data_IF_725212960286
#
_entry.id   IF_725212960286
#
_cell.length_a   1.000
_cell.length_b   1.000
_cell.length_c   1.000
_cell.angle_alpha   90.00
_cell.angle_beta   90.00
_cell.angle_gamma   90.00
#
_symmetry.space_group_name_H-M   'P 1'
#
loop_
_entity.id
_entity.type
_entity.pdbx_description
1 polymer ?
#
# COMPACT_ATOMS: atom_id res chain seq x y z
N UNK A 1 6.60 -5.12 -5.43
CA UNK A 1 6.66 -5.18 -6.99
C UNK A 1 7.59 -5.12 -7.28
N UNK A 2 8.52 -5.74 -8.00
CA UNK A 2 9.86 -6.00 -8.58
C UNK A 2 10.06 -5.43 -9.34
N UNK A 3 11.11 -4.35 -9.46
CA UNK A 3 11.81 -3.58 -10.47
C UNK A 3 11.93 -3.87 -11.80
N UNK A 4 11.78 -5.06 -12.45
CA UNK A 4 11.88 -5.49 -13.72
C UNK A 4 10.45 -5.33 -14.40
N UNK A 5 9.69 -5.73 -13.56
CA UNK A 5 8.22 -5.53 -13.89
C UNK A 5 7.41 -4.33 -13.89
N UNK A 6 8.01 -3.21 -13.52
CA UNK A 6 7.22 -2.11 -13.72
C UNK A 6 6.72 -1.63 -15.29
N UNK A 7 7.55 -1.68 -16.28
CA UNK A 7 7.16 -1.22 -17.42
C UNK A 7 6.22 -2.07 -17.75
N UNK A 8 6.04 -3.72 -17.30
CA UNK A 8 4.67 -4.10 -17.77
C UNK A 8 3.98 -4.06 -17.34
N UNK A 9 4.04 -3.52 -16.11
CA UNK A 9 2.57 -2.87 -15.50
C UNK A 9 2.24 -1.81 -15.67
N UNK A 10 3.19 -0.90 -16.01
CA UNK A 10 2.41 0.47 -16.27
C UNK A 10 1.78 0.26 -18.00
N UNK A 11 1.95 -0.70 -18.68
CA UNK A 11 1.05 -1.23 -20.00
C UNK A 11 0.19 -1.75 -19.75
N UNK A 12 -0.18 -2.47 -18.49
CA UNK A 12 -1.75 -2.69 -18.28
C UNK A 12 -2.86 -1.70 -18.31
N UNK A 13 -3.86 -1.95 -19.34
CA UNK A 13 -4.89 -1.06 -20.04
C UNK A 13 -5.83 -0.49 -18.68
N UNK A 14 -5.53 0.77 -18.37
CA UNK A 14 -6.83 0.92 -17.63
C UNK A 14 -6.44 0.68 -15.99
N UNK A 15 -4.80 0.71 -15.77
CA UNK A 15 -4.04 0.70 -14.52
C UNK A 15 -4.61 2.11 -13.74
N UNK A 16 -5.39 1.72 -12.85
CA UNK A 16 -6.02 2.87 -12.10
C UNK A 16 -5.44 3.12 -10.82
N UNK A 17 -4.58 2.21 -10.05
CA UNK A 17 -3.80 2.20 -9.34
C UNK A 17 -2.51 1.05 -8.18
N UNK A 18 -1.07 1.46 -8.15
CA UNK A 18 -0.52 0.59 -7.45
C UNK A 18 -0.36 0.40 -6.26
N UNK A 19 -0.88 -0.61 -5.31
CA UNK A 19 -0.65 -0.31 -3.99
C UNK A 19 0.55 -0.97 -3.21
N UNK A 20 1.76 -1.38 -4.01
CA UNK A 20 3.13 -1.80 -3.58
C UNK A 20 4.01 -1.03 -3.25
N UNK A 21 4.16 0.33 -3.41
CA UNK A 21 5.33 1.06 -3.63
C UNK A 21 5.91 0.66 -2.18
N UNK A 22 7.02 0.28 -2.36
CA UNK A 22 7.62 0.20 -0.49
C UNK A 22 9.35 0.79 -0.81
N UNK A 23 9.64 1.05 -1.72
CA UNK A 23 10.99 2.01 -1.61
C UNK A 23 10.97 3.05 -2.65
N UNK A 24 12.05 3.79 -3.02
CA UNK A 24 12.28 4.88 -3.48
C UNK A 24 12.93 4.54 -4.70
N UNK A 25 13.49 3.47 -5.52
CA UNK A 25 13.60 3.23 -6.44
C UNK A 25 12.62 2.52 -7.18
N UNK A 26 11.37 1.91 -6.62
CA UNK A 26 9.94 1.77 -7.06
C UNK A 26 9.71 2.84 -7.84
N UNK A 27 9.10 3.69 -6.82
CA UNK A 27 8.23 4.81 -7.29
C UNK A 27 9.52 5.81 -8.48
N UNK A 28 10.47 6.12 -8.32
CA UNK A 28 11.49 6.46 -9.31
C UNK A 28 10.80 5.88 -11.02
N UNK A 29 11.16 4.91 -10.82
CA UNK A 29 10.91 3.73 -12.04
C UNK A 29 9.27 3.88 -12.76
N UNK A 30 8.30 4.05 -11.35
CA UNK A 30 7.18 3.95 -11.70
C UNK A 30 6.81 5.02 -12.63
N UNK A 31 7.27 6.65 -11.64
CA UNK A 31 7.05 8.13 -12.23
C UNK A 31 8.08 8.06 -13.60
N UNK A 32 9.21 7.89 -13.96
CA UNK A 32 9.39 7.52 -15.18
C UNK A 32 8.85 7.10 -16.61
N UNK A 33 8.34 5.68 -15.85
CA UNK A 33 7.91 4.74 -16.88
C UNK A 33 6.57 5.51 -17.47
N UNK A 34 5.75 6.06 -16.04
CA UNK A 34 4.38 5.93 -16.68
C UNK A 34 4.54 7.87 -17.06
N UNK A 35 5.43 8.44 -16.97
CA UNK A 35 5.93 9.67 -18.02
C UNK A 35 5.97 9.53 -19.28
N UNK A 36 6.96 8.49 -19.60
CA UNK A 36 7.32 8.14 -21.43
C UNK A 36 6.96 7.72 -21.91
N UNK A 37 5.30 6.82 -21.06
CA UNK A 37 4.14 6.29 -21.65
C UNK A 37 3.11 7.24 -21.75
N UNK A 38 3.41 8.70 -21.99
CA UNK A 38 2.49 9.34 -21.99
C UNK A 38 1.10 10.23 -21.42
N UNK A 39 0.77 9.17 -20.22
CA UNK A 39 -0.68 9.09 -19.25
C UNK A 39 -0.44 10.22 -18.89
N UNK A 40 -2.04 11.46 -19.16
CA UNK A 40 -2.03 12.55 -18.95
C UNK A 40 -2.46 12.09 -17.56
N UNK A 41 -2.84 11.54 -16.83
CA UNK A 41 -2.74 11.67 -15.56
C UNK A 41 -1.91 10.89 -14.49
N UNK A 42 -1.60 11.53 -13.32
CA UNK A 42 -0.88 11.04 -12.69
C UNK A 42 -0.92 9.75 -12.06
N UNK A 43 0.01 8.71 -11.98
CA UNK A 43 -0.80 7.16 -11.21
C UNK A 43 -0.55 7.31 -10.07
N UNK A 44 -2.43 6.67 -9.48
CA UNK A 44 -2.55 6.67 -8.32
C UNK A 44 -1.50 5.57 -7.76
N UNK A 45 -1.20 5.57 -6.69
CA UNK A 45 -0.30 4.78 -5.71
C UNK A 45 -0.10 4.84 -4.16
N UNK A 46 -0.23 3.65 -3.72
CA UNK A 46 0.08 3.27 -2.02
C UNK A 46 1.22 3.35 -1.60
N UNK A 47 1.93 3.74 -0.66
CA UNK A 47 3.09 3.81 0.36
C UNK A 47 2.44 2.24 0.77
N UNK A 48 3.82 1.02 0.49
CA UNK A 48 3.24 -0.04 1.28
C UNK A 48 4.51 -0.22 3.08
N UNK A 49 3.96 -0.54 3.82
CA UNK A 49 4.52 -0.40 4.79
C UNK A 49 4.68 -1.82 5.64
N UNK A 50 5.87 -2.35 5.76
CA UNK A 50 5.90 -3.39 6.47
C UNK A 50 5.80 -2.92 8.54
N UNK A 51 4.64 -3.54 8.58
CA UNK A 51 3.76 -3.91 10.17
C UNK A 51 3.68 -4.45 10.97
N UNK A 52 4.50 -5.90 10.10
CA UNK A 52 4.40 -6.72 10.86
C UNK A 52 5.73 -7.27 11.62
N UNK A 53 6.78 -6.66 10.89
CA UNK A 53 8.36 -7.10 10.91
C UNK A 53 8.83 -8.11 10.02
N UNK A 54 7.72 -9.11 9.33
CA UNK A 54 7.98 -10.44 8.57
C UNK A 54 8.68 -9.48 7.42
N UNK A 55 9.78 -10.12 7.54
CA UNK A 55 10.81 -9.71 5.80
C UNK A 55 9.75 -10.24 4.52
N UNK A 56 9.02 -11.59 5.20
CA UNK A 56 9.00 -12.08 3.89
C UNK A 56 7.17 -10.84 3.20
N UNK A 57 6.68 -10.25 4.24
CA UNK A 57 5.73 -9.07 3.80
C UNK A 57 5.89 -8.06 2.66
N UNK A 58 7.20 -7.83 2.92
CA UNK A 58 7.42 -6.90 2.04
C UNK A 58 7.51 -5.16 2.42
N UNK A 59 7.45 -4.12 2.37
CA UNK A 59 6.97 -3.01 2.82
C UNK A 59 8.56 -1.90 3.47
N UNK A 60 8.04 -0.93 3.41
CA UNK A 60 9.41 -0.13 4.26
C UNK A 60 8.83 -0.17 5.30
N UNK A 61 9.83 0.05 6.41
CA UNK A 61 9.89 0.18 7.69
C UNK A 61 8.89 1.27 8.27
N UNK A 62 8.18 0.92 9.43
CA UNK A 62 7.50 2.51 9.73
C UNK A 62 7.90 3.79 9.36
N UNK A 63 9.23 3.75 10.39
CA UNK A 63 10.15 4.53 10.90
C UNK A 63 10.37 5.80 9.13
N UNK A 64 10.47 4.99 8.74
CA UNK A 64 10.56 5.35 7.04
C UNK A 64 9.79 5.74 5.98
N UNK A 65 8.46 5.47 6.45
CA UNK A 65 7.19 5.88 6.00
C UNK A 65 6.76 7.55 5.33
N UNK A 66 7.25 8.68 6.01
CA UNK A 66 7.30 9.86 6.39
C UNK A 66 8.20 10.51 5.54
N UNK A 67 9.37 9.55 5.39
CA UNK A 67 10.18 10.39 4.01
C UNK A 67 9.68 9.69 3.06
N UNK A 68 9.44 8.31 3.06
CA UNK A 68 9.20 7.91 1.82
C UNK A 68 8.10 8.62 0.84
N UNK A 69 6.89 8.76 1.81
CA UNK A 69 5.65 9.35 1.62
C UNK A 69 5.95 10.86 0.86
N UNK A 70 7.04 11.42 1.21
CA UNK A 70 7.39 12.73 1.07
C UNK A 70 7.57 12.62 -0.59
N UNK A 71 8.77 11.90 -0.72
CA UNK A 71 9.78 11.05 -2.37
C UNK A 71 8.51 10.95 -3.00
N UNK A 72 7.67 10.33 -2.45
CA UNK A 72 6.77 9.90 -3.82
C UNK A 72 5.61 11.11 -3.74
N UNK A 73 5.11 12.25 -3.18
CA UNK A 73 4.41 13.06 -3.42
C UNK A 73 5.11 13.99 -4.08
N UNK A 74 6.27 13.90 -4.02
CA UNK A 74 6.98 15.53 -5.08
C UNK A 74 6.95 14.32 -6.55
N UNK A 75 6.69 13.25 -7.00
CA UNK A 75 6.92 12.83 -8.24
C UNK A 75 5.45 13.68 -9.00
N UNK A 76 6.01 13.57 -10.40
CA UNK A 76 5.01 14.65 -11.57
C UNK A 76 4.11 13.78 -11.69
N UNK A 77 4.41 12.51 -11.87
CA UNK A 77 3.32 11.25 -12.48
C UNK A 77 3.14 10.31 -11.50
N UNK A 78 3.03 10.67 -10.67
CA UNK A 78 2.49 9.69 -9.36
C UNK A 78 1.44 10.55 -8.52
N UNK A 79 0.80 9.76 -7.49
CA UNK A 79 -0.47 10.20 -6.87
C UNK A 79 -0.43 9.79 -5.64
N UNK A 80 0.16 10.18 -4.88
CA UNK A 80 0.26 9.32 -3.19
C UNK A 80 -1.40 9.24 -2.70
N UNK A 81 -2.21 8.38 -2.66
CA UNK A 81 -3.62 8.09 -2.34
C UNK A 81 -3.97 7.52 -1.15
N UNK A 82 -2.34 6.82 -0.16
CA UNK A 82 -2.39 6.62 0.93
C UNK A 82 -1.64 5.47 1.39
N UNK A 83 -1.86 4.89 2.47
CA UNK A 83 -0.59 3.91 2.60
C UNK A 83 -1.58 2.67 2.48
N UNK A 84 -0.78 1.25 2.84
CA UNK A 84 -1.42 -0.35 2.94
C UNK A 84 0.04 -0.70 3.21
N UNK A 85 -0.60 -2.19 4.32
CA UNK A 85 -0.02 -3.13 4.86
C UNK A 85 -0.90 -4.36 4.27
N UNK A 86 0.21 -5.75 4.86
CA UNK A 86 -0.59 -7.13 4.59
C UNK A 86 -0.65 -7.46 6.43
N UNK A 87 -0.05 -7.20 6.86
CA UNK A 87 -0.08 -7.61 8.10
C UNK A 87 0.08 -8.93 8.56
N UNK A 88 0.15 -8.99 9.85
CA UNK A 88 0.38 -10.58 10.42
C UNK A 88 -0.67 -11.18 10.65
N UNK A 89 -0.35 -12.89 9.96
CA UNK A 89 -2.30 -13.38 9.86
C UNK A 89 -2.11 -14.12 11.46
N UNK A 90 -2.49 -13.56 12.07
CA UNK A 90 -3.21 -14.15 13.53
C UNK A 90 -3.32 -15.43 13.87
N UNK A 91 -4.79 -15.84 12.92
CA UNK A 91 -4.85 -16.85 13.46
C UNK A 91 -6.16 -17.04 14.39
N UNK A 92 -6.17 -15.81 15.31
CA UNK A 92 -7.60 -16.14 16.42
C UNK A 92 -8.29 -15.00 15.79
N UNK A 93 -9.76 -15.25 16.01
CA UNK A 93 -10.92 -14.68 15.75
C UNK A 93 -11.12 -13.40 16.92
N UNK A 94 -10.75 -12.36 16.80
CA UNK A 94 -11.30 -11.68 17.97
C UNK A 94 -10.68 -10.06 17.89
N UNK A 95 -8.83 -10.15 17.81
CA UNK A 95 -8.18 -8.92 18.54
C UNK A 95 -7.74 -8.40 17.22
N UNK A 96 -8.41 -7.14 17.12
CA UNK A 96 -7.95 -5.99 15.83
C UNK A 96 -6.04 -6.16 15.49
N UNK A 97 -5.72 -6.59 14.75
CA UNK A 97 -4.17 -6.68 14.55
C UNK A 97 -3.46 -5.13 15.03
N UNK A 98 -2.51 -5.60 15.76
CA UNK A 98 -2.08 -4.20 16.25
C UNK A 98 -1.51 -3.54 15.22
N UNK A 99 -0.77 -3.93 13.97
CA UNK A 99 -0.38 -3.77 12.35
C UNK A 99 -1.21 -2.65 11.89
N UNK A 100 -2.53 -3.10 11.90
CA UNK A 100 -3.25 -1.95 11.78
C UNK A 100 -3.33 -0.67 12.60
N UNK A 101 -3.17 -0.72 13.63
CA UNK A 101 -3.02 0.84 14.20
C UNK A 101 -1.64 1.14 13.78
N UNK A 102 -0.48 0.48 13.79
CA UNK A 102 0.82 1.03 13.20
C UNK A 102 0.59 1.74 12.22
N UNK A 103 -0.44 1.32 10.93
CA UNK A 103 -0.19 1.69 9.13
C UNK A 103 -1.16 2.91 10.09
N UNK A 104 -1.91 2.97 10.86
CA UNK A 104 -3.08 4.32 10.98
C UNK A 104 -1.40 5.95 11.38
N UNK A 105 -0.62 5.02 12.47
CA UNK A 105 0.40 5.95 12.92
C UNK A 105 1.15 6.62 11.73
N UNK A 106 1.69 5.20 11.01
CA UNK A 106 2.47 5.91 9.75
C UNK A 106 1.83 6.77 9.08
N UNK A 107 0.01 6.41 8.47
CA UNK A 107 -0.64 7.49 8.01
C UNK A 107 -0.40 8.53 8.62
N UNK A 108 -1.14 9.05 10.05
CA UNK A 108 -0.70 10.24 10.58
C UNK A 108 0.43 11.03 10.43
N UNK A 109 2.00 10.15 10.76
CA UNK A 109 3.24 10.90 10.49
C UNK A 109 3.18 11.40 8.88
N UNK A 110 3.33 10.69 8.04
CA UNK A 110 3.52 10.85 6.56
C UNK A 110 2.43 11.78 6.12
N UNK A 111 1.09 12.13 7.06
CA UNK A 111 0.17 13.60 6.73
C UNK A 111 1.07 14.59 7.01
N UNK A 112 1.20 13.80 8.17
CA UNK A 112 1.91 15.82 8.79
C UNK A 112 3.30 16.12 8.32
N UNK A 113 4.11 15.05 7.75
CA UNK A 113 5.15 15.46 6.66
C UNK A 113 5.19 16.03 5.50
N UNK A 114 3.71 15.69 4.88
CA UNK A 114 3.07 16.71 4.04
C UNK A 114 2.27 17.74 3.94
N UNK A 115 2.00 18.19 5.36
CA UNK A 115 1.14 19.19 5.82
C UNK A 115 -0.62 19.03 5.11
N UNK A 116 -0.79 17.88 5.08
CA UNK A 116 -2.35 17.77 4.93
C UNK A 116 -3.05 17.02 6.01
N UNK A 117 -4.35 17.24 5.94
CA UNK A 117 -5.16 15.96 6.59
C UNK A 117 -4.98 14.66 6.34
N UNK A 118 -4.54 13.88 7.81
CA UNK A 118 -4.57 12.54 7.64
C UNK A 118 -5.84 11.99 7.24
N UNK A 119 -7.23 12.19 6.68
CA UNK A 119 -8.27 11.77 5.97
C UNK A 119 -7.96 12.20 4.61
N UNK A 120 -7.17 12.84 4.13
CA UNK A 120 -6.79 12.46 2.80
C UNK A 120 -6.11 11.86 2.26
N UNK A 121 -5.50 10.90 3.14
CA UNK A 121 -4.59 9.58 3.13
C UNK A 121 -5.38 8.34 3.47
N UNK A 122 -5.75 7.45 2.32
CA UNK A 122 -6.82 5.96 2.40
C UNK A 122 -5.56 5.18 3.16
N UNK A 123 -6.41 4.17 3.72
CA UNK A 123 -5.57 3.24 4.60
C UNK A 123 -6.17 1.64 3.77
N UNK A 124 -5.32 0.80 2.86
CA UNK A 124 -5.97 -0.45 2.22
C UNK A 124 -4.88 -1.10 3.65
N UNK A 125 -5.84 -1.91 3.86
CA UNK A 125 -5.75 -2.77 5.26
C UNK A 125 -6.85 -3.64 4.90
N UNK A 126 -6.22 -4.88 6.08
CA UNK A 126 -7.37 -6.50 6.07
C UNK A 126 -7.18 -7.04 4.87
N UNK A 127 -7.68 -8.30 5.05
CA UNK A 127 -7.66 -9.29 3.85
C UNK A 127 -8.98 -10.22 4.44
N UNK A 128 -9.07 -11.10 3.88
CA UNK A 128 -10.54 -11.82 3.91
C UNK A 128 -11.07 -12.89 5.44
N UNK A 129 -10.24 -12.47 6.41
CA UNK A 129 -10.22 -12.67 8.47
C UNK A 129 -10.01 -11.98 9.06
N UNK A 130 -9.50 -10.88 8.68
CA UNK A 130 -9.99 -9.60 9.52
C UNK A 130 -10.05 -8.18 8.83
N UNK A 131 -10.39 -8.26 7.58
CA UNK A 131 -11.76 -6.63 7.06
C UNK A 131 -12.36 -6.42 8.14
N UNK A 132 -13.52 -6.98 8.61
CA UNK A 132 -14.01 -6.37 9.87
C UNK A 132 -13.97 -5.68 10.58
N UNK A 133 -13.04 -6.20 11.36
CA UNK A 133 -11.88 -5.32 12.47
C UNK A 133 -10.87 -4.23 11.34
N UNK A 134 -10.53 -4.14 10.30
CA UNK A 134 -10.02 -3.02 9.48
C UNK A 134 -10.89 -2.06 9.40
N UNK A 135 -12.00 -2.42 9.14
CA UNK A 135 -13.04 -1.37 9.00
C UNK A 135 -13.02 -0.77 10.33
N UNK A 136 -13.57 -1.15 10.74
CA UNK A 136 -13.94 -0.31 12.32
C UNK A 136 -12.40 0.39 13.01
N UNK A 137 -11.11 0.32 11.99
CA UNK A 137 -9.74 0.88 12.59
C UNK A 137 -9.89 2.14 11.33
N UNK A 138 -10.78 2.00 10.46
CA UNK A 138 -10.76 3.11 9.66
C UNK A 138 -10.28 2.64 8.14
N UNK A 139 -10.53 1.44 7.67
CA UNK A 139 -9.60 0.85 6.58
C UNK A 139 -10.70 1.86 5.71
N UNK A 140 -10.30 1.62 4.42
CA UNK A 140 -11.00 2.51 3.12
C UNK A 140 -10.61 1.38 2.07
N UNK A 141 -9.83 0.40 2.42
CA UNK A 141 -9.84 -0.37 1.33
C UNK A 141 -9.52 -1.82 1.83
N UNK A 142 -10.20 -2.60 1.43
CA UNK A 142 -10.17 -3.95 1.69
C UNK A 142 -9.75 -4.95 0.79
N UNK A 143 -8.56 -6.40 1.10
CA UNK A 143 -8.56 -7.21 0.03
C UNK A 143 -8.85 -8.52 0.34
N UNK A 144 -10.45 -8.85 -0.35
CA UNK A 144 -11.36 -10.02 0.15
C UNK A 144 -10.76 -11.06 -1.01
N UNK A 145 -10.39 -12.07 -1.07
CA UNK A 145 -9.62 -12.88 -1.49
C UNK A 145 -10.64 -14.41 -1.33
N UNK A 146 -10.32 -15.14 -0.50
CA UNK A 146 -10.84 -16.82 0.42
C UNK A 146 -12.03 -16.68 -0.02
N UNK A 147 -12.49 -15.99 0.70
CA UNK A 147 -14.37 -16.03 1.19
C UNK A 147 -15.10 -15.73 -0.47
N UNK A 148 -14.22 -15.16 -1.05
CA UNK A 148 -14.72 -15.05 -2.61
C UNK A 148 -14.15 -16.18 -3.59
N UNK A 149 -13.52 -16.71 -3.37
CA UNK A 149 -12.35 -17.88 -4.29
C UNK A 149 -12.37 -19.03 -4.06
N UNK A 150 -12.77 -19.66 -2.66
CA UNK A 150 -12.40 -20.76 -1.62
C UNK A 150 -10.87 -20.31 -1.16
N UNK A 151 -10.24 -21.35 -0.48
CA UNK A 151 -9.06 -21.95 -0.40
C UNK A 151 -8.23 -22.21 -1.16
N UNK A 152 -6.79 -21.73 -0.92
CA UNK A 152 -5.72 -21.85 -2.36
C UNK A 152 -5.43 -23.50 -2.26
N UNK A 153 -5.22 -24.25 -3.04
CA UNK A 153 -4.88 -25.55 -2.75
C UNK A 153 -3.69 -25.51 -2.49
N UNK A 154 -3.34 -26.52 -1.54
CA UNK A 154 -1.71 -26.80 -1.21
C UNK A 154 -0.70 -26.54 -1.98
N UNK A 155 0.53 -26.38 -2.01
CA UNK A 155 1.67 -26.02 -2.99
C UNK A 155 1.76 -27.44 -3.33
N UNK A 156 1.62 -28.40 -4.52
CA UNK A 156 2.73 -29.78 -4.75
C UNK A 156 4.36 -29.30 -4.37
#
# INVERSE_FOLDING_TARGET
LQSNKVRQLCQVPQLACVHTVERAKIANSLDRVWGELGNAEPLACFLQVNTSGEESKGGCAPDAAPELAKAIHAKPHLKLVGLMCIGKYSGAEGDASPDFNVLRSCRDAAAAELGVSADTLALSMGMSHDFEQALGLGATHVRVGSTIFGARPPKK
#
